data_IF_692691055297
#
_entry.id   IF_692691055297
#
_cell.length_a   1.000
_cell.length_b   1.000
_cell.length_c   1.000
_cell.angle_alpha   90.00
_cell.angle_beta   90.00
_cell.angle_gamma   90.00
#
_symmetry.space_group_name_H-M   'P 1'
#
loop_
_entity.id
_entity.type
_entity.pdbx_description
1 polymer ?
#
# COMPACT_ATOMS: atom_id res chain seq x y z
N UNK A 1 8.89 8.30 3.20
CA UNK A 1 8.41 6.84 2.33
C UNK A 1 8.37 6.95 0.93
N UNK A 2 9.11 8.04 0.19
CA UNK A 2 9.32 7.81 -1.35
C UNK A 2 10.98 7.75 -1.40
N UNK A 3 11.35 7.72 -2.07
CA UNK A 3 12.66 7.02 -3.00
C UNK A 3 13.42 8.44 -3.32
N UNK A 4 12.55 9.51 -4.08
CA UNK A 4 12.81 10.52 -4.08
C UNK A 4 12.09 11.40 -3.99
N UNK A 5 12.11 12.16 -2.43
CA UNK A 5 10.67 13.29 -2.12
C UNK A 5 10.85 14.44 -3.17
N UNK A 6 12.17 14.79 -3.30
CA UNK A 6 12.74 15.79 -4.08
C UNK A 6 11.71 15.97 -5.77
N UNK A 7 11.05 14.86 -6.20
CA UNK A 7 10.61 14.80 -7.21
C UNK A 7 8.68 14.84 -7.27
N UNK A 8 8.33 14.96 -5.92
CA UNK A 8 7.07 15.04 -5.68
C UNK A 8 6.69 16.08 -4.71
N UNK A 9 5.78 17.16 -5.15
CA UNK A 9 5.42 18.03 -4.23
C UNK A 9 3.64 16.86 -3.34
N UNK A 10 3.90 17.34 -2.20
CA UNK A 10 3.18 16.77 -0.84
C UNK A 10 1.75 17.73 -0.73
N UNK A 11 0.51 16.95 -0.94
CA UNK A 11 -0.68 17.79 -0.52
C UNK A 11 -1.35 17.38 0.17
N UNK A 12 -2.29 18.04 1.35
CA UNK A 12 -3.04 17.45 2.32
C UNK A 12 -4.18 17.51 1.66
N UNK A 13 -5.27 16.60 1.35
CA UNK A 13 -6.87 16.28 1.20
C UNK A 13 -7.25 16.02 2.26
N UNK A 14 -7.86 17.03 3.18
CA UNK A 14 -8.43 16.38 4.79
C UNK A 14 -7.69 16.03 5.29
N UNK A 15 -7.95 14.80 5.89
CA UNK A 15 -6.87 13.62 6.20
C UNK A 15 -5.75 12.90 5.42
N UNK A 16 -5.63 12.92 4.58
CA UNK A 16 -5.39 12.39 3.31
C UNK A 16 -3.78 12.82 2.98
N UNK A 17 -2.90 12.46 3.05
CA UNK A 17 -1.47 13.16 2.44
C UNK A 17 -1.46 12.02 0.78
N UNK A 18 -1.32 13.49 0.07
CA UNK A 18 -1.02 12.85 -1.52
C UNK A 18 0.25 13.74 -1.75
N UNK A 19 0.87 12.68 -2.78
CA UNK A 19 2.08 13.10 -3.36
C UNK A 19 1.64 12.84 -5.09
N UNK A 20 2.07 14.51 -5.87
CA UNK A 20 2.33 15.03 -7.31
C UNK A 20 3.79 14.54 -7.50
N UNK A 21 3.42 13.99 -8.93
CA UNK A 21 5.11 14.26 -9.61
C UNK A 21 5.13 15.79 -10.12
N UNK A 22 6.33 16.36 -9.79
CA UNK A 22 6.55 17.86 -10.05
C UNK A 22 6.74 17.53 -11.54
N UNK A 23 7.13 17.26 -11.95
CA UNK A 23 6.89 16.82 -13.98
C UNK A 23 5.97 17.02 -14.25
N UNK A 24 4.76 16.72 -13.77
CA UNK A 24 3.40 17.12 -14.12
C UNK A 24 2.49 18.08 -13.41
N UNK A 25 3.15 19.38 -12.52
CA UNK A 25 2.70 20.13 -12.19
C UNK A 25 1.65 20.97 -13.07
N UNK A 26 2.00 21.47 -13.97
CA UNK A 26 1.17 22.23 -15.01
C UNK A 26 0.12 21.24 -15.77
N UNK A 27 0.09 20.17 -15.91
CA UNK A 27 -0.75 19.22 -15.74
C UNK A 27 -2.28 19.17 -15.15
N UNK A 28 -1.62 18.89 -13.72
CA UNK A 28 -2.80 18.89 -13.01
C UNK A 28 -3.28 20.12 -12.86
N UNK A 29 -2.46 21.94 -12.73
CA UNK A 29 -3.27 22.81 -12.92
C UNK A 29 -3.79 22.73 -14.02
N UNK A 30 -3.92 22.70 -14.78
CA UNK A 30 -4.75 22.20 -16.24
C UNK A 30 -5.89 21.81 -16.41
N UNK A 31 -6.06 20.80 -15.54
CA UNK A 31 -6.65 19.79 -15.33
C UNK A 31 -7.85 20.21 -14.14
N UNK A 32 -7.68 21.43 -13.04
CA UNK A 32 -7.74 21.43 -12.16
C UNK A 32 -9.02 22.54 -12.23
N UNK A 33 -8.28 23.32 -13.33
CA UNK A 33 -9.06 24.71 -14.01
C UNK A 33 -9.88 24.31 -14.90
N UNK A 34 -9.90 22.96 -15.42
CA UNK A 34 -11.40 22.67 -16.53
C UNK A 34 -12.55 22.39 -15.47
N UNK A 35 -14.06 22.00 -15.98
CA UNK A 35 -15.15 21.89 -15.42
C UNK A 35 -15.24 20.04 -15.56
N UNK A 36 -13.67 19.32 -15.48
CA UNK A 36 -13.55 18.08 -15.01
C UNK A 36 -13.52 17.75 -13.44
N UNK A 37 -14.48 17.22 -13.25
CA UNK A 37 -14.46 15.83 -12.22
C UNK A 37 -13.06 15.13 -12.19
N UNK A 38 -12.12 15.69 -11.17
CA UNK A 38 -11.30 14.69 -10.72
C UNK A 38 -11.06 13.46 -9.90
N UNK A 39 -11.69 12.15 -10.42
CA UNK A 39 -11.61 11.02 -9.40
C UNK A 39 -9.94 10.93 -8.19
N UNK A 40 -9.42 10.79 -9.19
CA UNK A 40 -7.94 10.35 -8.34
C UNK A 40 -7.08 11.17 -9.23
N UNK A 41 -5.85 11.43 -8.28
CA UNK A 41 -4.29 11.95 -9.02
C UNK A 41 -3.25 12.07 -8.28
N UNK A 42 -2.17 11.45 -8.42
CA UNK A 42 -0.87 11.19 -7.74
C UNK A 42 -0.90 10.00 -7.08
N UNK A 43 -0.40 9.74 -5.77
CA UNK A 43 -0.35 8.83 -5.19
C UNK A 43 -0.53 8.94 -3.62
N UNK A 44 -2.09 8.19 -3.18
CA UNK A 44 -2.36 8.58 -1.63
C UNK A 44 -1.34 7.73 -0.86
N UNK A 45 -0.40 8.62 -0.05
CA UNK A 45 0.96 8.10 0.82
C UNK A 45 0.24 7.47 2.27
N UNK A 46 -1.29 7.83 2.59
CA UNK A 46 -2.02 7.53 3.79
C UNK A 46 -3.04 8.33 4.33
N UNK A 47 -3.42 7.96 5.48
CA UNK A 47 -4.43 9.09 6.08
C UNK A 47 -3.74 9.13 7.85
N UNK A 48 -3.69 10.52 7.64
CA UNK A 48 -3.72 10.81 9.41
C UNK A 48 -4.96 10.81 10.45
N UNK A 49 -4.64 9.91 11.10
CA UNK A 49 -5.85 9.62 12.38
C UNK A 49 -5.54 9.75 13.70
N UNK A 50 -5.79 10.75 14.36
CA UNK A 50 -5.33 11.43 15.54
C UNK A 50 -3.77 11.35 15.62
N UNK A 51 -3.50 10.49 16.55
CA UNK A 51 -1.51 10.56 16.19
C UNK A 51 -0.87 9.31 15.28
N UNK A 52 -2.01 8.56 14.74
CA UNK A 52 -1.16 7.70 13.36
C UNK A 52 -1.59 8.53 12.31
N UNK A 53 -0.28 7.80 11.62
CA UNK A 53 -0.39 7.77 10.17
C UNK A 53 -0.51 6.47 9.46
N UNK A 54 -1.93 6.12 8.92
CA UNK A 54 -2.07 4.79 8.32
C UNK A 54 -1.67 4.72 6.84
N UNK A 55 -0.45 4.02 6.50
CA UNK A 55 0.20 3.71 5.33
C UNK A 55 -0.90 3.49 3.92
N UNK A 56 -1.58 4.04 3.15
CA UNK A 56 -2.32 3.57 2.15
C UNK A 56 -2.01 2.39 1.18
N UNK A 57 -2.72 1.67 0.56
CA UNK A 57 -2.64 0.81 -0.75
C UNK A 57 -1.62 0.92 -1.49
N UNK A 58 -2.22 2.39 -1.90
CA UNK A 58 -1.53 2.88 -3.52
C UNK A 58 0.03 3.21 -3.06
N UNK A 59 0.54 3.55 -1.48
CA UNK A 59 1.60 3.77 -1.22
C UNK A 59 2.71 2.03 -1.53
N UNK A 60 1.54 1.22 -0.86
CA UNK A 60 2.37 -0.24 -1.08
C UNK A 60 3.09 -0.67 -2.38
N UNK A 61 1.98 -0.04 -3.06
CA UNK A 61 2.05 -0.65 -4.86
C UNK A 61 2.89 -0.13 -5.50
N UNK A 62 2.97 1.40 -4.89
CA UNK A 62 4.02 2.52 -5.74
C UNK A 62 5.36 2.42 -5.68
N UNK A 63 5.82 2.50 -7.26
CA UNK A 63 7.13 2.38 -7.59
C UNK A 63 8.08 3.11 -6.69
N UNK A 64 7.51 4.63 -6.41
CA UNK A 64 7.98 5.43 -5.50
C UNK A 64 8.45 5.17 -3.85
N UNK A 65 8.07 3.63 -3.91
CA UNK A 65 7.98 3.58 -2.21
C UNK A 65 9.19 3.31 -2.14
N UNK A 66 10.36 3.85 -1.05
CA UNK A 66 11.48 3.55 -0.77
C UNK A 66 11.60 2.37 -0.15
N UNK A 67 12.28 1.66 -0.69
CA UNK A 67 13.60 0.71 -0.46
C UNK A 67 13.26 0.66 1.37
N UNK A 68 12.82 -0.48 2.13
CA UNK A 68 13.26 -0.38 3.58
C UNK A 68 12.49 0.75 4.59
N UNK A 69 11.68 1.42 3.90
CA UNK A 69 10.94 2.36 4.49
C UNK A 69 9.73 2.05 5.63
N UNK A 70 9.45 0.53 5.44
CA UNK A 70 8.69 -0.17 6.42
C UNK A 70 9.69 -1.32 6.94
N UNK A 71 9.11 -2.28 7.70
CA UNK A 71 9.78 -3.40 8.18
C UNK A 71 8.91 -4.34 6.83
N UNK A 72 9.56 -5.09 5.91
CA UNK A 72 8.54 -5.76 5.16
C UNK A 72 8.39 -7.89 6.00
N UNK A 73 8.05 -8.40 5.45
CA UNK A 73 7.64 -9.49 5.25
C UNK A 73 7.04 -10.39 4.18
N UNK A 74 7.69 -11.66 3.71
CA UNK A 74 7.56 -12.32 2.47
C UNK A 74 6.11 -13.77 3.33
N UNK A 75 5.05 -13.59 2.53
CA UNK A 75 4.03 -14.33 2.63
C UNK A 75 4.32 -15.65 1.96
N UNK A 76 4.17 -16.81 2.79
CA UNK A 76 3.31 -18.22 1.60
C UNK A 76 2.47 -17.95 1.34
N UNK A 77 1.82 -18.94 0.19
CA UNK A 77 0.81 -18.67 -1.13
C UNK A 77 -0.63 -18.40 -0.32
N UNK A 78 -0.61 -19.49 1.01
CA UNK A 78 -1.72 -19.18 1.48
C UNK A 78 -2.19 -18.34 2.72
N UNK A 79 -0.74 -17.86 3.14
CA UNK A 79 -1.32 -16.29 3.82
C UNK A 79 -1.09 -15.06 2.88
N UNK A 80 -0.64 -15.34 2.04
CA UNK A 80 -1.04 -14.18 0.80
C UNK A 80 -2.65 -14.51 0.34
N UNK A 81 -3.08 -15.32 -0.19
CA UNK A 81 -4.33 -15.09 -0.17
C UNK A 81 -5.48 -14.69 0.97
N UNK A 82 -4.71 -15.54 1.94
CA UNK A 82 -5.69 -14.76 3.29
C UNK A 82 -5.66 -13.26 3.68
N UNK A 83 -4.66 -12.83 3.21
CA UNK A 83 -4.29 -11.10 3.15
C UNK A 83 -5.59 -10.46 1.74
N UNK A 84 -5.14 -11.43 1.13
CA UNK A 84 -5.76 -10.46 -0.27
C UNK A 84 -7.59 -11.06 -0.18
N UNK A 85 -7.80 -11.31 0.74
CA UNK A 85 -9.43 -11.81 1.26
C UNK A 85 -9.46 -11.12 2.51
N UNK A 86 -8.81 -10.46 3.19
CA UNK A 86 -8.94 -9.12 4.38
C UNK A 86 -8.89 -10.13 5.72
N UNK A 87 -8.56 -11.46 5.62
CA UNK A 87 -8.24 -12.10 6.75
C UNK A 87 -7.36 -11.37 8.03
N UNK A 88 -7.36 -11.56 9.34
CA UNK A 88 -6.23 -11.17 10.04
C UNK A 88 -4.99 -12.41 9.40
N UNK A 89 -3.54 -11.85 9.52
CA UNK A 89 -2.25 -12.63 9.51
C UNK A 89 -2.18 -12.70 10.82
N UNK A 90 -1.23 -13.93 11.31
CA UNK A 90 -0.09 -14.00 12.39
C UNK A 90 1.14 -13.80 11.60
N UNK A 91 1.93 -12.71 11.88
CA UNK A 91 3.07 -12.59 11.34
C UNK A 91 4.64 -13.65 12.45
N UNK A 92 5.23 -14.02 11.38
CA UNK A 92 6.59 -14.80 12.29
C UNK A 92 7.02 -13.97 13.94
N UNK A 93 7.50 -14.30 14.70
CA UNK A 93 8.19 -13.42 15.54
C UNK A 93 9.37 -12.69 15.55
N UNK A 94 9.74 -11.54 16.11
CA UNK A 94 10.75 -10.87 15.81
C UNK A 94 10.54 -9.90 14.88
N UNK A 95 9.07 -9.80 14.76
CA UNK A 95 8.64 -8.24 13.79
C UNK A 95 8.22 -7.72 14.79
N UNK A 96 8.84 -6.13 14.66
CA UNK A 96 8.27 -5.04 15.79
C UNK A 96 6.84 -4.54 14.97
N UNK A 97 6.18 -4.12 16.31
CA UNK A 97 4.57 -3.70 16.66
C UNK A 97 4.51 -2.58 15.28
N UNK A 98 3.50 -2.47 14.67
CA UNK A 98 3.29 -1.02 13.83
C UNK A 98 3.45 -1.73 12.52
N UNK A 99 3.79 -0.72 11.25
CA UNK A 99 2.62 -0.90 10.13
C UNK A 99 4.26 -1.91 9.14
N UNK A 100 3.57 -3.18 8.46
CA UNK A 100 4.45 -3.70 8.00
C UNK A 100 4.12 -4.32 6.71
N UNK A 101 5.27 -3.84 5.40
CA UNK A 101 4.27 -4.27 4.13
C UNK A 101 4.83 -5.34 4.40
N UNK A 102 3.72 -6.13 3.63
CA UNK A 102 3.68 -7.70 3.31
C UNK A 102 4.21 -8.23 1.55
N UNK A 103 4.47 -9.55 1.59
CA UNK A 103 4.81 -9.42 0.36
C UNK A 103 4.77 -10.75 -0.36
N UNK A 104 4.31 -11.15 -1.38
CA UNK A 104 4.29 -12.88 -1.95
C UNK A 104 5.27 -12.64 -3.20
N UNK A 105 6.53 -13.36 -3.53
CA UNK A 105 7.62 -14.02 -4.61
C UNK A 105 8.23 -12.56 -4.94
N UNK A 106 8.56 -11.72 -3.19
CA UNK A 106 8.72 -9.83 -3.74
C UNK A 106 8.14 -9.08 -4.21
N UNK A 107 7.06 -9.35 -4.12
CA UNK A 107 6.11 -8.36 -4.95
C UNK A 107 5.12 -7.95 -3.68
N UNK A 108 5.06 -6.48 -3.30
CA UNK A 108 4.23 -6.06 -2.27
C UNK A 108 2.75 -6.01 -2.46
N UNK A 109 1.92 -6.81 -1.55
CA UNK A 109 0.54 -6.63 -1.55
C UNK A 109 -0.25 -5.67 -1.16
N UNK A 110 0.36 -5.28 -0.15
CA UNK A 110 -0.06 -4.37 1.13
C UNK A 110 0.39 -4.31 2.28
N UNK A 111 -0.23 -3.49 3.24
CA UNK A 111 0.51 -3.41 4.71
C UNK A 111 -0.50 -4.18 5.36
N UNK A 112 0.05 -4.29 6.74
CA UNK A 112 -1.13 -5.12 7.72
C UNK A 112 -0.44 -4.02 9.41
N UNK A 113 -1.24 -3.96 10.00
CA UNK A 113 -0.64 -2.87 11.64
C UNK A 113 -0.78 -4.85 12.49
N UNK A 114 0.98 -4.64 12.47
CA UNK A 114 1.04 -5.93 13.52
C UNK A 114 1.01 -5.17 15.11
N UNK A 115 0.36 -6.04 15.87
CA UNK A 115 0.45 -6.08 17.14
C UNK A 115 0.54 -6.84 18.09
N UNK A 116 1.67 -7.94 17.34
CA UNK A 116 1.84 -8.84 18.19
C UNK A 116 1.41 -10.18 18.12
N UNK A 117 0.27 -10.55 19.11
CA UNK A 117 0.13 -11.55 19.00
C UNK A 117 -0.99 -11.50 17.21
N UNK A 118 -1.48 -10.62 16.81
CA UNK A 118 -2.13 -10.85 14.94
C UNK A 118 -1.79 -9.58 14.82
N UNK A 119 -1.85 -9.25 13.25
CA UNK A 119 -1.80 -8.26 12.60
C UNK A 119 -3.11 -7.86 11.50
N UNK A 120 -3.52 -6.47 12.25
CA UNK A 120 -4.46 -5.89 11.06
C UNK A 120 -4.43 -5.99 9.93
N UNK A 121 -5.41 -6.71 9.24
CA UNK A 121 -5.14 -6.24 7.49
C UNK A 121 -5.53 -5.06 6.90
N UNK A 122 -4.70 -4.59 6.69
CA UNK A 122 -5.39 -3.28 5.80
C UNK A 122 -5.72 -2.84 4.10
N UNK A 123 -5.92 -4.33 3.61
CA UNK A 123 -6.07 -4.38 2.46
C UNK A 123 -7.25 -3.67 2.04
N UNK A 124 -7.86 -2.77 1.22
CA UNK A 124 -9.05 -2.40 0.63
C UNK A 124 -10.24 -3.50 0.91
N UNK A 125 -11.40 -3.01 1.58
CA UNK A 125 -12.30 -4.16 1.42
C UNK A 125 -12.75 -4.47 0.39
N UNK A 126 -12.97 -3.55 -0.07
CA UNK A 126 -13.80 -3.08 -2.15
C UNK A 126 -12.88 -4.50 -2.82
N UNK A 127 -11.86 -4.06 -2.52
CA UNK A 127 -10.79 -5.01 -3.45
C UNK A 127 -10.83 -6.72 -3.29
N UNK A 128 -11.28 -7.11 -1.71
CA UNK A 128 -11.04 -8.56 -0.94
C UNK A 128 -11.71 -9.78 -1.94
N UNK A 129 -11.04 -10.69 -2.15
CA UNK A 129 -11.22 -12.03 -2.67
C UNK A 129 -12.43 -12.25 -2.39
N UNK A 130 -13.36 -12.37 -3.06
CA UNK A 130 -14.81 -13.13 -2.20
C UNK A 130 -15.38 -14.40 -2.60
N UNK A 131 -14.58 -15.25 -3.50
CA UNK A 131 -14.51 -16.72 -3.42
C UNK A 131 -14.11 -17.50 -2.32
N UNK A 132 -14.69 -18.73 -1.96
CA UNK A 132 -14.24 -20.16 -1.25
C UNK A 132 -13.06 -20.56 -2.13
N UNK A 133 -13.24 -20.46 -3.30
CA UNK A 133 -11.87 -21.55 -4.32
C UNK A 133 -10.87 -20.33 -4.13
N UNK A 134 -9.62 -21.59 -3.81
CA UNK A 134 -8.29 -21.25 -3.88
C UNK A 134 -7.59 -21.80 -4.88
N UNK A 135 -6.81 -20.66 -5.84
CA UNK A 135 -6.31 -21.45 -7.07
C UNK A 135 -5.03 -22.31 -6.43
N UNK A 136 -4.41 -23.35 -6.79
CA UNK A 136 -3.17 -23.57 -7.04
C UNK A 136 -2.26 -22.59 -7.05
N UNK A 137 -1.44 -22.82 -6.34
CA UNK A 137 -0.30 -21.80 -6.47
C UNK A 137 0.94 -22.05 -7.97
N UNK A 138 0.90 -20.63 -8.63
CA UNK A 138 1.49 -20.36 -9.76
C UNK A 138 2.67 -19.81 -8.92
N UNK A 139 4.06 -20.83 -9.28
CA UNK A 139 5.23 -20.17 -9.43
C UNK A 139 5.60 -18.94 -10.51
N UNK A 140 5.19 -17.55 -10.01
CA UNK A 140 5.99 -16.92 -11.36
C UNK A 140 7.43 -17.02 -11.80
N UNK A 141 7.89 -17.39 -12.72
CA UNK A 141 8.75 -17.11 -12.79
C UNK A 141 8.79 -15.94 -13.38
N UNK A 142 9.54 -14.70 -12.58
CA UNK A 142 10.25 -13.73 -12.87
C UNK A 142 11.62 -13.92 -13.77
N UNK A 143 11.36 -13.89 -14.83
CA UNK A 143 13.17 -14.22 -15.63
C UNK A 143 13.36 -13.24 -15.43
N UNK A 144 14.70 -13.29 -14.90
CA UNK A 144 15.99 -12.21 -14.59
C UNK A 144 15.97 -11.03 -16.12
#
# INVERSE_FOLDING_TARGET
>A
FLSDDTSFTLEWNGSFLRAYPKAHSDLFSLINAKPLRVLSAGICLGEAKGKDFIPSQELALSTALTPNAFPSVELEWEDAIKFLKKEALVLPSGIDKGYVLVRYQRLPLGFVKNLGNRANNLYPQEWRIRTGYIPEEIKLFLGR
#
